data_IF_590217355283
#
_entry.id   IF_590217355283
#
_cell.length_a   1.000
_cell.length_b   1.000
_cell.length_c   1.000
_cell.angle_alpha   90.00
_cell.angle_beta   90.00
_cell.angle_gamma   90.00
#
_symmetry.space_group_name_H-M   'P 1'
#
loop_
_entity.id
_entity.type
_entity.pdbx_description
1 polymer ?
#
# COMPACT_ATOMS: atom_id res chain seq x y z
N UNK A 1 13.78 -18.80 19.45
CA UNK A 1 13.61 -20.02 20.88
C UNK A 1 15.11 -20.82 20.87
N UNK A 2 15.61 -20.82 19.90
CA UNK A 2 16.48 -22.39 19.47
C UNK A 2 17.59 -21.58 19.71
N UNK A 3 17.84 -19.81 19.66
CA UNK A 3 19.17 -19.31 20.42
C UNK A 3 19.58 -19.46 21.97
N UNK A 4 18.18 -19.23 22.73
CA UNK A 4 18.71 -19.69 23.78
C UNK A 4 19.45 -20.72 24.28
N UNK A 5 18.67 -21.79 23.93
CA UNK A 5 19.86 -22.63 24.66
C UNK A 5 21.29 -23.03 23.80
N UNK A 6 21.40 -22.39 22.80
CA UNK A 6 22.59 -22.09 21.87
C UNK A 6 23.49 -21.16 22.83
N UNK A 7 22.85 -20.07 23.11
CA UNK A 7 23.66 -19.10 24.36
C UNK A 7 24.29 -20.22 25.74
N UNK A 8 22.92 -20.50 26.45
CA UNK A 8 22.54 -20.71 27.97
C UNK A 8 23.50 -22.28 28.17
N UNK A 9 23.38 -23.17 26.87
CA UNK A 9 24.09 -24.57 27.46
C UNK A 9 25.27 -24.85 26.80
N UNK A 10 25.58 -23.72 25.08
CA UNK A 10 26.84 -24.24 24.88
C UNK A 10 27.88 -22.83 24.72
N UNK A 11 27.55 -21.67 24.61
CA UNK A 11 28.22 -20.48 24.55
C UNK A 11 29.03 -20.73 25.72
N UNK A 12 27.87 -20.30 26.79
CA UNK A 12 28.14 -19.63 28.28
C UNK A 12 29.18 -20.84 28.84
N UNK A 13 28.61 -22.20 29.20
CA UNK A 13 29.25 -23.09 29.29
C UNK A 13 30.98 -23.14 29.25
N UNK A 14 31.44 -23.30 27.53
CA UNK A 14 32.14 -22.87 27.32
C UNK A 14 33.50 -21.69 27.60
N UNK A 15 32.70 -20.62 27.64
CA UNK A 15 33.58 -19.44 28.64
C UNK A 15 34.03 -19.70 29.79
N UNK A 16 33.03 -20.83 31.05
CA UNK A 16 33.23 -21.34 32.14
C UNK A 16 34.18 -22.51 31.76
N UNK A 17 35.09 -22.57 30.62
CA UNK A 17 35.82 -23.91 30.88
C UNK A 17 35.35 -25.26 30.55
N UNK A 18 34.48 -25.60 30.18
CA UNK A 18 33.66 -26.59 29.83
C UNK A 18 33.66 -26.96 28.48
N UNK A 19 33.93 -28.35 28.05
CA UNK A 19 33.93 -28.91 26.53
C UNK A 19 32.90 -28.98 25.98
N UNK A 20 32.76 -28.56 24.63
CA UNK A 20 31.89 -28.15 23.52
C UNK A 20 31.49 -29.57 22.98
N UNK A 21 29.64 -30.48 23.36
CA UNK A 21 29.36 -31.00 22.68
C UNK A 21 29.53 -30.71 21.19
N UNK A 22 30.00 -31.56 20.30
CA UNK A 22 29.77 -31.19 18.65
C UNK A 22 28.75 -31.78 18.32
N UNK A 23 27.67 -32.64 18.94
CA UNK A 23 26.76 -33.32 18.28
C UNK A 23 25.78 -32.21 18.23
N UNK A 24 25.63 -31.79 19.79
CA UNK A 24 24.63 -30.57 20.50
C UNK A 24 24.75 -29.02 19.72
N UNK A 25 25.73 -28.93 19.36
CA UNK A 25 25.91 -27.55 18.20
C UNK A 25 25.35 -28.07 17.17
N UNK A 26 25.75 -29.43 16.37
CA UNK A 26 25.36 -29.26 15.13
C UNK A 26 23.57 -29.40 15.06
N UNK A 27 23.14 -30.31 16.34
CA UNK A 27 21.80 -30.31 16.23
C UNK A 27 20.75 -28.88 16.36
N UNK A 28 21.65 -27.89 16.86
CA UNK A 28 20.74 -26.79 16.92
C UNK A 28 20.83 -25.51 15.59
N UNK A 29 21.94 -25.72 15.59
CA UNK A 29 22.53 -25.26 13.77
C UNK A 29 21.49 -25.88 12.37
N UNK A 30 21.61 -27.44 12.50
CA UNK A 30 20.39 -27.62 11.88
C UNK A 30 19.41 -27.88 11.90
N UNK A 31 18.56 -27.56 12.92
CA UNK A 31 17.30 -27.08 13.26
C UNK A 31 17.16 -25.33 13.27
N UNK A 32 18.19 -24.62 13.03
CA UNK A 32 18.09 -23.37 12.73
C UNK A 32 18.21 -23.35 11.20
N UNK A 33 19.12 -24.03 10.60
CA UNK A 33 18.79 -24.22 9.06
C UNK A 33 17.55 -24.74 8.14
N UNK A 34 17.06 -25.92 9.07
CA UNK A 34 15.83 -26.30 8.85
C UNK A 34 14.40 -25.36 9.01
N UNK A 35 14.60 -24.58 9.82
CA UNK A 35 13.99 -23.80 9.90
C UNK A 35 13.64 -22.62 8.91
N UNK A 36 14.98 -21.93 8.68
CA UNK A 36 15.02 -21.12 7.59
C UNK A 36 14.48 -21.83 6.17
N UNK A 37 14.97 -22.94 5.79
CA UNK A 37 14.77 -23.56 5.08
C UNK A 37 13.20 -23.55 4.60
N UNK A 38 12.64 -23.80 5.51
CA UNK A 38 11.31 -23.70 5.91
C UNK A 38 10.45 -22.64 5.45
N UNK A 39 11.01 -21.50 6.11
CA UNK A 39 10.47 -20.15 6.08
C UNK A 39 10.76 -19.54 4.83
N UNK A 40 11.92 -19.96 4.11
CA UNK A 40 12.07 -19.33 2.81
C UNK A 40 11.29 -20.75 1.55
N UNK A 41 10.82 -21.42 1.80
CA UNK A 41 9.61 -22.28 0.92
C UNK A 41 8.66 -21.74 1.08
N UNK A 42 8.39 -21.20 2.28
CA UNK A 42 6.89 -20.84 2.73
C UNK A 42 6.83 -19.37 2.32
N UNK A 43 7.86 -18.67 2.52
CA UNK A 43 7.88 -17.41 1.73
C UNK A 43 7.60 -16.72 -0.06
N UNK A 44 8.41 -18.13 -0.78
CA UNK A 44 8.24 -18.12 -1.62
C UNK A 44 6.52 -18.12 -2.18
N UNK A 45 6.17 -19.62 -2.15
CA UNK A 45 4.82 -19.94 -1.64
C UNK A 45 3.79 -18.38 -1.72
N UNK A 46 4.16 -18.22 -0.65
CA UNK A 46 3.01 -17.11 -0.27
C UNK A 46 3.08 -15.72 -1.22
N UNK A 47 4.54 -15.64 -1.72
CA UNK A 47 4.68 -14.48 -2.70
C UNK A 47 3.95 -14.72 -3.99
N UNK A 48 4.32 -16.03 -4.24
CA UNK A 48 3.81 -16.70 -5.44
C UNK A 48 1.83 -16.78 -5.89
N UNK A 49 1.64 -17.25 -4.89
CA UNK A 49 -0.40 -17.08 -4.96
C UNK A 49 -0.12 -15.63 -4.56
N UNK A 50 -0.03 -15.00 -3.98
CA UNK A 50 -0.55 -13.55 -3.80
C UNK A 50 -0.77 -13.15 -5.08
N UNK A 51 0.64 -13.10 -5.95
CA UNK A 51 0.39 -12.26 -6.90
C UNK A 51 -0.17 -13.06 -8.27
N UNK A 52 -0.24 -14.70 -8.21
CA UNK A 52 -0.86 -14.82 -9.04
C UNK A 52 -3.07 -14.51 -8.65
N UNK A 53 -3.29 -14.19 -7.35
CA UNK A 53 -4.26 -13.97 -6.87
C UNK A 53 -4.45 -12.37 -7.47
N UNK A 54 -4.00 -11.87 -7.13
CA UNK A 54 -3.52 -9.98 -7.23
C UNK A 54 -3.74 -9.62 -8.89
N UNK A 55 -2.90 -10.78 -9.77
CA UNK A 55 -3.31 -10.45 -11.14
C UNK A 55 -5.07 -10.97 -11.80
N UNK A 56 -5.21 -12.20 -11.02
CA UNK A 56 -6.85 -12.26 -11.37
C UNK A 56 -7.36 -11.18 -10.98
N UNK A 57 -7.54 -10.85 -9.72
CA UNK A 57 -7.99 -9.72 -9.38
C UNK A 57 -8.54 -8.63 -10.25
N UNK A 58 -7.43 -8.16 -10.01
CA UNK A 58 -6.96 -7.42 -11.61
C UNK A 58 -7.48 -7.08 -12.58
N UNK A 59 -7.37 -8.00 -13.05
CA UNK A 59 -7.62 -8.82 -14.59
C UNK A 59 -9.57 -8.68 -14.24
N UNK A 60 -9.61 -9.34 -13.62
CA UNK A 60 -11.48 -9.18 -13.72
C UNK A 60 -11.78 -7.63 -12.76
N UNK A 61 -11.27 -7.34 -12.37
CA UNK A 61 -11.87 -6.11 -12.14
C UNK A 61 -12.02 -4.88 -13.40
N UNK A 62 -11.12 -4.88 -14.46
CA UNK A 62 -10.99 -4.65 -15.73
C UNK A 62 -11.86 -4.86 -16.28
N UNK A 63 -12.04 -6.09 -16.76
CA UNK A 63 -13.04 -6.74 -17.65
C UNK A 63 -14.49 -6.59 -16.89
N UNK A 64 -14.60 -6.42 -15.77
CA UNK A 64 -16.11 -6.10 -15.15
C UNK A 64 -16.59 -4.10 -15.19
N UNK A 65 -14.96 -3.69 -15.01
CA UNK A 65 -15.63 -2.50 -15.04
C UNK A 65 -15.77 -2.01 -16.33
N UNK A 66 -15.03 -2.73 -17.19
CA UNK A 66 -14.95 -2.52 -18.85
C UNK A 66 -16.58 -3.08 -19.72
N UNK A 67 -16.94 -4.05 -19.36
CA UNK A 67 -18.36 -4.41 -19.98
C UNK A 67 -19.19 -3.71 -19.31
N UNK A 68 -19.02 -3.29 -18.33
CA UNK A 68 -20.15 -2.14 -17.45
C UNK A 68 -20.21 -1.01 -17.91
N UNK A 69 -19.27 -0.13 -18.17
CA UNK A 69 -19.48 1.13 -19.07
C UNK A 69 -19.89 0.85 -20.09
N UNK A 70 -19.67 -0.31 -21.00
CA UNK A 70 -20.44 -0.70 -22.60
C UNK A 70 -21.89 -0.67 -22.29
N UNK A 71 -22.64 -1.00 -20.67
CA UNK A 71 -23.80 -0.86 -20.64
C UNK A 71 -24.49 0.45 -20.29
N UNK A 72 -23.27 1.46 -20.22
CA UNK A 72 -24.07 2.82 -19.69
C UNK A 72 -24.10 3.38 -20.47
N UNK A 73 -25.34 4.52 -20.11
CA UNK A 73 -26.12 5.38 -21.37
C UNK A 73 -24.97 6.37 -21.82
N UNK A 74 -25.34 6.98 -23.14
CA UNK A 74 -24.46 8.06 -23.60
C UNK A 74 -24.39 9.03 -22.50
N UNK A 75 -25.59 9.63 -21.59
CA UNK A 75 -25.60 10.42 -20.90
C UNK A 75 -24.31 10.31 -20.25
N UNK A 76 -24.07 9.43 -19.72
CA UNK A 76 -22.75 9.07 -18.67
C UNK A 76 -21.68 9.36 -19.21
N UNK A 77 -21.47 9.72 -20.67
CA UNK A 77 -19.96 9.81 -21.44
C UNK A 77 -20.20 11.56 -21.43
N UNK A 78 -21.22 12.27 -21.85
CA UNK A 78 -21.25 13.35 -22.23
C UNK A 78 -20.66 14.70 -21.69
N UNK A 79 -20.03 13.66 -19.98
CA UNK A 79 -19.66 15.11 -19.26
C UNK A 79 -18.15 14.36 -19.22
N UNK A 80 -17.68 13.56 -19.33
CA UNK A 80 -16.44 13.05 -19.13
C UNK A 80 -15.51 12.65 -20.36
N UNK A 81 -14.34 13.06 -20.14
CA UNK A 81 -13.18 13.33 -20.78
C UNK A 81 -12.65 11.10 -20.86
N UNK A 82 -12.47 11.00 -22.42
CA UNK A 82 -12.19 9.82 -22.69
C UNK A 82 -11.31 9.29 -21.86
N UNK A 83 -10.04 10.15 -21.81
CA UNK A 83 -8.70 9.86 -21.29
C UNK A 83 -8.81 9.81 -19.43
N UNK A 84 -9.94 10.04 -18.98
CA UNK A 84 -10.09 10.27 -17.72
C UNK A 84 -11.16 8.60 -17.14
N UNK A 85 -11.61 7.95 -18.05
CA UNK A 85 -11.98 6.94 -18.15
C UNK A 85 -11.38 6.04 -18.37
N UNK A 86 -10.37 5.79 -19.51
CA UNK A 86 -9.16 5.19 -19.63
C UNK A 86 -8.38 5.28 -18.54
N UNK A 87 -7.86 6.12 -17.71
CA UNK A 87 -6.69 6.11 -16.56
C UNK A 87 -7.41 5.54 -15.45
N UNK A 88 -8.88 5.57 -15.38
CA UNK A 88 -9.60 4.56 -13.98
C UNK A 88 -9.72 3.49 -14.43
N UNK A 89 -10.02 2.69 -15.56
CA UNK A 89 -10.17 1.16 -16.12
C UNK A 89 -8.57 0.58 -15.71
N UNK A 90 -7.77 1.60 -16.52
CA UNK A 90 -6.02 0.91 -16.45
C UNK A 90 -5.32 1.52 -14.69
N UNK A 91 -5.25 2.49 -14.70
CA UNK A 91 -3.94 2.84 -13.54
C UNK A 91 -4.56 2.76 -11.97
N UNK A 92 -5.70 3.27 -12.45
CA UNK A 92 -6.47 3.13 -10.96
C UNK A 92 -6.85 1.58 -10.77
N UNK A 93 -6.94 0.54 -11.32
CA UNK A 93 -7.10 -0.91 -11.14
C UNK A 93 -5.47 -1.11 -11.13
N UNK A 94 -4.56 -0.61 -11.81
CA UNK A 94 -3.10 -1.33 -11.34
C UNK A 94 -2.74 -1.01 -10.09
N UNK A 95 -2.90 0.03 -9.38
CA UNK A 95 -3.20 0.36 -7.63
C UNK A 95 -3.58 -0.25 -6.69
N UNK A 96 -5.02 -0.73 -7.69
CA UNK A 96 -5.19 -1.80 -6.13
C UNK A 96 -4.52 -3.09 -6.60
N UNK A 97 -4.02 -3.38 -7.74
CA UNK A 97 -3.60 -4.55 -7.94
C UNK A 97 -2.13 -4.34 -6.85
N UNK A 98 -1.49 -3.49 -7.39
CA UNK A 98 0.17 -3.34 -6.93
C UNK A 98 -0.54 -3.48 -5.01
N UNK A 99 -1.42 -2.87 -4.81
CA UNK A 99 -1.86 -2.85 -3.10
C UNK A 99 -2.02 -4.15 -2.48
N UNK A 100 -2.55 -5.15 -3.41
CA UNK A 100 -3.04 -6.45 -2.89
C UNK A 100 -1.92 -7.01 -2.65
N UNK A 101 -1.05 -6.70 -4.12
CA UNK A 101 -0.20 -7.62 -3.93
C UNK A 101 1.20 -8.14 -3.66
N UNK A 102 1.48 -7.00 -2.62
CA UNK A 102 2.55 -6.01 -2.51
C UNK A 102 2.50 -5.26 -1.09
N UNK A 103 1.09 -5.02 -0.38
CA UNK A 103 0.88 -4.11 0.72
C UNK A 103 -0.08 -5.29 1.19
N UNK A 104 -1.31 -5.36 0.83
CA UNK A 104 -2.14 -6.12 1.97
C UNK A 104 -1.59 -7.51 2.59
N UNK A 105 -1.45 -8.57 2.20
CA UNK A 105 -0.91 -9.68 2.94
C UNK A 105 0.23 -9.37 3.90
N UNK A 106 1.53 -8.33 3.09
CA UNK A 106 2.35 -7.61 4.11
C UNK A 106 1.90 -6.94 5.52
N UNK A 107 1.02 -6.02 5.29
CA UNK A 107 -0.02 -5.74 6.62
C UNK A 107 -0.30 -6.99 7.49
N UNK A 108 -1.31 -7.57 7.03
CA UNK A 108 -1.54 -8.86 7.59
C UNK A 108 -0.64 -9.45 8.28
N UNK A 109 0.44 -10.24 7.55
CA UNK A 109 1.37 -10.94 7.77
C UNK A 109 2.27 -9.74 8.79
N UNK A 110 2.52 -8.40 9.18
CA UNK A 110 3.16 -7.82 10.42
C UNK A 110 2.23 -7.36 11.37
N UNK A 111 0.82 -7.51 11.02
CA UNK A 111 0.17 -7.78 12.53
C UNK A 111 0.06 -8.73 12.76
N UNK A 112 0.04 -9.84 12.50
CA UNK A 112 0.00 -11.04 12.82
C UNK A 112 1.25 -11.53 13.74
N UNK A 113 2.51 -11.22 13.39
CA UNK A 113 3.93 -11.26 13.62
C UNK A 113 4.01 -10.29 14.56
N UNK A 114 3.73 -9.24 14.67
CA UNK A 114 3.36 -8.26 15.95
C UNK A 114 2.62 -9.12 17.41
N UNK A 115 2.09 -9.37 16.60
CA UNK A 115 0.66 -9.80 18.10
C UNK A 115 1.33 -11.23 18.83
N UNK A 116 1.67 -12.38 17.52
CA UNK A 116 2.80 -13.57 18.05
C UNK A 116 3.84 -13.05 18.72
N UNK A 117 4.66 -12.32 18.17
CA UNK A 117 5.96 -11.61 19.05
C UNK A 117 5.45 -11.06 20.43
N UNK A 118 4.92 -10.37 20.48
CA UNK A 118 3.87 -9.80 21.73
C UNK A 118 4.01 -10.91 22.89
N UNK A 119 3.20 -12.15 22.48
CA UNK A 119 2.47 -12.92 23.25
C UNK A 119 3.78 -14.01 23.44
N UNK A 120 5.00 -14.09 22.90
CA UNK A 120 6.06 -14.55 23.11
C UNK A 120 6.99 -13.85 23.85
N UNK A 121 6.80 -12.33 23.68
CA UNK A 121 7.68 -11.52 24.75
C UNK A 121 7.05 -11.73 26.04
N UNK A 122 6.09 -11.67 26.12
CA UNK A 122 5.08 -11.68 27.59
C UNK A 122 5.48 -13.14 28.66
N UNK A 123 5.08 -14.44 27.24
CA UNK A 123 5.55 -15.11 28.01
C UNK A 123 7.03 -15.62 28.62
N UNK A 124 7.60 -14.97 28.14
CA UNK A 124 9.74 -15.01 28.64
C UNK A 124 9.50 -14.39 29.62
N UNK A 125 9.32 -12.51 29.27
CA UNK A 125 9.31 -12.15 31.07
C UNK A 125 7.85 -10.86 30.98
N UNK A 126 7.16 -10.45 31.18
CA UNK A 126 6.00 -9.34 31.15
C UNK A 126 6.65 -8.35 31.67
N UNK A 127 7.50 -7.68 32.66
CA UNK A 127 8.30 -6.88 32.98
C UNK A 127 8.88 -6.13 31.96
N UNK A 128 9.81 -7.11 30.85
CA UNK A 128 10.79 -6.45 30.02
C UNK A 128 9.64 -6.61 28.55
N UNK A 129 8.91 -7.38 28.37
CA UNK A 129 7.72 -6.54 27.78
C UNK A 129 7.37 -5.46 27.98
N UNK A 130 7.11 -5.32 28.69
CA UNK A 130 5.77 -4.02 29.32
C UNK A 130 6.85 -2.75 28.91
N UNK A 131 8.41 -2.59 29.18
CA UNK A 131 9.73 -2.03 28.97
C UNK A 131 9.64 -1.67 27.11
N UNK A 132 9.29 -2.59 26.41
CA UNK A 132 9.49 -2.90 25.19
C UNK A 132 8.28 -1.77 24.85
N UNK A 133 7.17 -1.94 25.53
CA UNK A 133 5.67 -1.13 24.78
C UNK A 133 6.02 0.22 25.41
N UNK A 134 6.89 0.99 25.38
CA UNK A 134 7.31 2.05 25.90
C UNK A 134 7.14 3.11 24.52
N UNK A 135 7.96 2.51 23.75
CA UNK A 135 7.99 3.49 22.74
C UNK A 135 6.66 3.80 21.78
N UNK A 136 5.74 2.58 22.03
CA UNK A 136 5.00 2.65 20.92
C UNK A 136 3.50 4.08 21.23
N UNK A 137 2.70 4.32 22.10
CA UNK A 137 2.30 5.48 22.30
C UNK A 137 2.58 6.54 21.88
N UNK A 138 4.63 6.85 21.89
CA UNK A 138 4.60 8.05 21.74
C UNK A 138 4.82 7.79 19.22
N UNK A 139 4.85 6.84 19.08
CA UNK A 139 4.76 6.75 17.72
C UNK A 139 3.34 6.56 17.24
N UNK A 140 2.65 5.86 17.92
CA UNK A 140 1.06 5.81 17.62
C UNK A 140 0.51 7.43 17.74
N UNK A 141 1.20 8.27 18.35
CA UNK A 141 0.55 9.91 18.64
C UNK A 141 1.47 10.66 17.28
N UNK A 142 2.55 9.85 17.17
CA UNK A 142 3.63 10.85 16.03
C UNK A 142 2.75 10.38 14.82
N UNK A 143 2.21 9.09 14.30
CA UNK A 143 1.82 8.65 13.29
C UNK A 143 0.24 9.40 13.20
N UNK A 144 -0.25 9.75 14.38
CA UNK A 144 -1.59 10.21 14.28
C UNK A 144 -1.55 11.59 13.86
N UNK A 145 -0.71 12.64 14.32
CA UNK A 145 -0.57 13.64 14.13
C UNK A 145 0.48 14.17 12.54
N UNK A 146 1.12 13.39 12.30
CA UNK A 146 1.22 13.52 10.87
C UNK A 146 0.88 12.75 9.78
N UNK A 147 -0.28 12.17 9.83
CA UNK A 147 -0.98 11.14 9.21
C UNK A 147 -1.86 12.31 8.31
N UNK A 148 -2.58 13.26 8.52
CA UNK A 148 -3.38 13.99 7.78
C UNK A 148 -2.64 15.01 7.04
N UNK A 149 -1.74 15.41 7.43
CA UNK A 149 -0.59 16.31 6.77
C UNK A 149 -0.05 15.50 5.39
N UNK A 150 0.53 14.34 5.47
CA UNK A 150 0.35 13.38 4.64
C UNK A 150 -0.60 13.06 3.39
N UNK A 151 -1.36 12.74 4.25
CA UNK A 151 -2.38 12.62 3.20
C UNK A 151 -2.73 13.68 2.02
N UNK A 152 -3.29 14.76 2.79
CA UNK A 152 -3.25 16.01 2.06
C UNK A 152 -1.85 16.35 1.06
N UNK A 153 -0.91 16.15 1.49
CA UNK A 153 0.23 16.14 0.57
C UNK A 153 0.34 15.27 -0.77
N UNK A 154 -0.05 14.10 -0.62
CA UNK A 154 -0.11 13.14 -1.24
C UNK A 154 -1.05 13.57 -2.25
N UNK A 155 -2.84 14.24 -2.23
CA UNK A 155 -3.49 14.13 -2.66
C UNK A 155 -3.14 15.71 -3.60
N UNK A 156 -2.46 16.37 -2.53
CA UNK A 156 -1.79 17.82 -3.65
C UNK A 156 -0.62 17.42 -4.23
N UNK A 157 0.19 16.20 -4.92
CA UNK A 157 1.11 15.74 -5.31
C UNK A 157 0.68 15.52 -6.47
N UNK A 158 -1.03 14.54 -6.43
CA UNK A 158 -1.38 13.72 -7.38
C UNK A 158 -2.18 14.93 -8.30
N UNK A 159 -2.23 16.35 -7.54
CA UNK A 159 -3.28 17.08 -8.61
C UNK A 159 -2.41 18.13 -9.06
N UNK A 160 -0.86 18.02 -9.01
CA UNK A 160 -0.07 18.83 -9.28
C UNK A 160 0.67 18.13 -10.55
N UNK A 161 0.90 16.73 -10.41
CA UNK A 161 1.29 16.03 -11.44
C UNK A 161 0.30 15.99 -12.59
N UNK A 162 -1.17 16.17 -12.81
CA UNK A 162 -2.14 15.95 -13.29
C UNK A 162 -2.22 17.27 -14.52
N UNK A 163 -1.73 18.80 -13.45
CA UNK A 163 -1.16 19.75 -14.40
C UNK A 163 -0.10 19.77 -15.16
N UNK A 164 1.24 18.91 -14.67
CA UNK A 164 2.30 18.55 -16.18
C UNK A 164 1.36 17.30 -16.75
N UNK A 165 0.44 16.68 -16.39
CA UNK A 165 0.04 15.59 -17.58
C UNK A 165 -0.50 15.94 -18.61
N UNK A 166 -1.43 17.29 -17.91
CA UNK A 166 -2.13 18.01 -18.79
C UNK A 166 -1.49 18.59 -20.06
N UNK A 167 -0.31 19.33 -19.85
CA UNK A 167 0.41 19.99 -20.74
C UNK A 167 0.87 19.20 -21.64
N UNK A 168 1.04 17.65 -21.19
CA UNK A 168 1.99 16.83 -22.31
C UNK A 168 0.50 16.69 -23.50
N UNK A 169 -0.45 16.46 -22.73
CA UNK A 169 -1.39 15.91 -23.09
C UNK A 169 -2.56 16.49 -24.26
N UNK A 170 -1.96 17.75 -24.24
CA UNK A 170 -2.53 18.96 -24.82
C UNK A 170 -1.33 19.68 -26.07
N UNK A 171 0.11 19.39 -25.90
CA UNK A 171 0.71 19.41 -26.36
C UNK A 171 1.29 18.40 -27.41
N UNK A 172 1.46 17.33 -27.34
CA UNK A 172 2.13 15.80 -27.67
C UNK A 172 0.96 15.81 -28.97
N UNK A 173 0.09 16.03 -28.78
CA UNK A 173 -1.03 15.63 -30.15
C UNK A 173 -1.28 16.70 -31.14
N UNK A 174 -0.86 18.33 -30.72
CA UNK A 174 -1.05 18.99 -31.14
C UNK A 174 0.59 19.82 -31.79
N UNK A 175 1.34 18.99 -31.57
CA UNK A 175 2.80 19.38 -32.08
C UNK A 175 2.63 19.71 -33.43
N UNK A 176 2.16 19.31 -34.17
CA UNK A 176 2.13 20.17 -36.04
C UNK A 176 1.83 21.33 -36.01
N UNK A 177 0.90 21.74 -34.98
CA UNK A 177 0.12 23.19 -34.85
C UNK A 177 1.65 24.21 -34.20
N UNK A 178 1.97 23.37 -33.16
CA UNK A 178 2.97 23.87 -32.04
C UNK A 178 4.14 24.35 -33.19
N UNK A 179 4.63 23.49 -34.00
CA UNK A 179 5.68 23.90 -34.92
C UNK A 179 5.40 25.05 -35.95
N UNK A 180 3.92 24.76 -36.49
CA UNK A 180 3.67 25.52 -37.81
C UNK A 180 3.42 26.78 -37.26
N UNK A 181 3.48 27.41 -35.94
CA UNK A 181 3.06 28.56 -35.24
C UNK A 181 4.88 29.03 -35.01
N UNK A 182 5.58 27.87 -34.85
CA UNK A 182 6.83 28.23 -33.96
C UNK A 182 6.79 28.56 -32.45
N UNK A 183 5.52 27.70 -32.12
CA UNK A 183 5.65 27.86 -30.31
C UNK A 183 6.62 27.47 -29.44
N UNK A 184 7.28 26.37 -30.00
CA UNK A 184 8.06 25.58 -29.25
C UNK A 184 8.86 26.27 -27.49
N UNK A 185 9.19 27.41 -27.73
CA UNK A 185 9.70 27.81 -26.69
C UNK A 185 9.18 28.63 -25.74
N UNK A 186 7.81 28.46 -26.07
CA UNK A 186 6.47 28.92 -24.89
C UNK A 186 5.85 27.76 -24.38
N UNK A 187 5.82 26.59 -25.07
CA UNK A 187 5.19 25.22 -25.08
C UNK A 187 6.37 24.32 -23.67
N UNK A 188 7.72 25.07 -23.99
CA UNK A 188 8.51 24.67 -23.60
C UNK A 188 8.51 25.29 -22.05
N UNK A 189 8.44 26.59 -22.21
CA UNK A 189 7.74 27.30 -20.62
C UNK A 189 7.05 26.82 -19.53
N UNK A 190 5.51 26.67 -20.47
CA UNK A 190 4.62 26.27 -19.81
C UNK A 190 4.78 24.47 -19.09
N UNK A 191 5.42 23.76 -19.70
CA UNK A 191 6.00 22.19 -18.83
C UNK A 191 6.80 22.83 -18.22
N UNK A 192 8.09 23.81 -18.39
CA UNK A 192 8.63 24.06 -17.19
C UNK A 192 7.99 24.49 -16.09
N UNK A 193 6.79 25.58 -15.58
CA UNK A 193 6.48 26.18 -15.09
C UNK A 193 5.65 25.01 -14.46
N UNK A 194 4.90 23.88 -14.51
CA UNK A 194 4.12 23.33 -13.97
C UNK A 194 5.15 21.94 -13.87
N UNK A 195 6.10 21.49 -14.36
CA UNK A 195 7.38 20.76 -13.62
C UNK A 195 7.69 21.05 -12.82
N UNK A 196 8.04 22.59 -12.55
CA UNK A 196 8.42 23.56 -11.12
C UNK A 196 7.67 23.25 -9.81
N UNK A 197 6.21 23.80 -10.10
CA UNK A 197 5.28 23.82 -9.04
C UNK A 197 5.18 22.55 -8.70
N UNK A 198 5.30 21.50 -9.55
CA UNK A 198 5.06 19.66 -9.01
C UNK A 198 6.62 19.39 -8.32
N UNK A 199 7.44 20.38 -8.54
CA UNK A 199 9.09 19.79 -7.61
C UNK A 199 8.65 20.82 -6.33
N UNK A 200 8.02 21.88 -6.24
CA UNK A 200 8.29 22.22 -4.84
C UNK A 200 7.17 21.96 -3.76
N UNK A 201 5.86 20.90 -4.67
CA UNK A 201 5.03 20.16 -3.86
C UNK A 201 5.61 19.20 -3.06
N UNK A 202 6.31 18.27 -4.46
CA UNK A 202 7.08 17.22 -4.01
C UNK A 202 7.91 17.65 -2.45
N UNK A 203 8.97 18.76 -2.96
CA UNK A 203 9.99 18.70 -2.20
C UNK A 203 9.42 19.41 -0.24
N UNK A 204 8.04 19.94 -0.47
CA UNK A 204 7.45 19.93 0.98
C UNK A 204 7.29 19.46 1.41
N UNK A 205 6.33 18.12 0.74
CA UNK A 205 6.04 16.74 1.19
C UNK A 205 7.21 15.85 1.74
N UNK A 206 8.34 15.89 1.17
CA UNK A 206 9.42 15.02 1.34
C UNK A 206 10.34 15.58 2.71
N UNK A 207 10.82 16.80 2.75
CA UNK A 207 10.67 17.40 3.86
C UNK A 207 9.99 16.74 5.58
N UNK A 208 8.57 16.91 4.85
CA UNK A 208 8.01 16.24 6.27
C UNK A 208 8.40 14.88 6.40
N UNK A 209 8.54 14.04 5.31
CA UNK A 209 8.36 12.53 4.96
C UNK A 209 9.94 12.28 5.57
N UNK A 210 10.53 13.24 5.47
CA UNK A 210 11.94 12.75 6.10
C UNK A 210 12.87 12.78 7.31
N UNK A 211 11.44 14.00 7.18
CA UNK A 211 12.02 14.05 9.36
C UNK A 211 11.04 12.80 10.09
N UNK A 212 9.76 12.55 9.57
CA UNK A 212 9.10 11.21 10.55
C UNK A 212 10.09 9.96 10.07
N UNK A 213 10.48 9.77 9.08
CA UNK A 213 11.11 7.98 9.29
C UNK A 213 12.37 7.72 10.53
N UNK A 214 13.15 8.64 9.88
CA UNK A 214 14.32 8.80 10.56
C UNK A 214 13.69 9.11 12.90
N UNK A 215 13.35 9.75 12.67
CA UNK A 215 12.01 10.07 14.25
C UNK A 215 11.36 8.80 14.63
N UNK A 216 11.11 8.47 13.93
CA UNK A 216 10.71 6.56 14.32
C UNK A 216 11.89 6.14 14.40
N UNK A 217 12.79 5.74 13.56
CA UNK A 217 13.38 4.81 13.76
C UNK A 217 14.73 5.08 15.27
N UNK A 218 14.72 6.62 15.49
CA UNK A 218 15.30 6.87 16.61
C UNK A 218 14.69 6.20 17.80
N UNK A 219 12.95 6.61 17.56
CA UNK A 219 12.05 6.24 19.15
C UNK A 219 12.31 4.97 19.22
N UNK A 220 12.06 4.00 17.82
CA UNK A 220 12.36 2.44 18.11
C UNK A 220 14.01 2.17 18.48
N UNK A 221 14.96 2.80 17.99
CA UNK A 221 16.32 2.79 18.69
C UNK A 221 16.82 3.34 20.30
N UNK A 222 15.91 4.03 20.73
CA UNK A 222 16.11 4.50 22.50
C UNK A 222 14.74 3.45 23.10
N UNK A 223 13.94 2.67 22.06
CA UNK A 223 13.51 1.79 22.80
C UNK A 223 13.89 0.33 23.37
N UNK A 224 14.54 0.44 22.26
CA UNK A 224 15.83 -0.74 21.90
C UNK A 224 17.04 -0.99 23.46
N UNK A 225 17.45 0.45 23.49
CA UNK A 225 18.55 0.90 24.36
C UNK A 225 18.03 0.45 26.02
N UNK A 226 16.57 1.57 25.85
CA UNK A 226 16.07 0.99 27.07
C UNK A 226 16.00 -0.38 27.88
N UNK A 227 15.51 -1.18 26.57
CA UNK A 227 15.39 -2.80 26.78
C UNK A 227 16.62 -3.01 26.91
N UNK A 228 18.09 -3.14 26.59
CA UNK A 228 19.29 -3.33 26.58
C UNK A 228 19.74 -2.78 28.48
N UNK A 229 18.93 -1.96 28.85
CA UNK A 229 19.68 -1.79 30.45
C UNK A 229 18.84 -1.95 31.07
N UNK A 230 17.77 -2.10 31.25
CA UNK A 230 16.28 -3.09 31.67
C UNK A 230 16.82 -4.35 31.88
N UNK A 231 16.97 -4.74 30.63
CA UNK A 231 17.91 -6.41 30.93
C UNK A 231 18.79 -6.68 31.51
N UNK A 232 20.33 -5.93 31.21
CA UNK A 232 20.97 -5.78 32.18
C UNK A 232 21.00 -5.54 33.79
N UNK A 233 20.10 -4.98 33.73
CA UNK A 233 19.62 -4.98 35.60
C UNK A 233 18.84 -6.16 35.84
N UNK A 234 18.11 -6.73 35.02
CA UNK A 234 17.42 -7.92 35.33
C UNK A 234 18.44 -9.55 35.48
N UNK A 235 19.17 -9.36 34.58
CA UNK A 235 20.54 -10.12 34.48
C UNK A 235 21.41 -10.41 35.81
N UNK A 236 22.15 -9.00 35.97
CA UNK A 236 22.72 -8.83 37.17
C UNK A 236 21.78 -9.08 38.75
N UNK A 237 20.81 -8.94 38.63
CA UNK A 237 19.44 -9.65 39.74
C UNK A 237 19.26 -11.26 39.11
N UNK A 238 20.00 -12.10 38.59
CA UNK A 238 19.76 -13.40 38.38
C UNK A 238 17.98 -13.92 38.15
N UNK A 239 17.30 -12.77 37.55
CA UNK A 239 16.16 -12.90 37.45
C UNK A 239 16.08 -13.52 35.81
N UNK A 240 16.83 -13.44 35.44
CA UNK A 240 17.31 -13.22 33.42
C UNK A 240 18.37 -14.06 32.94
N UNK A 241 18.27 -15.19 31.94
CA UNK A 241 19.54 -15.32 31.97
C UNK A 241 20.42 -14.56 30.55
N UNK A 242 21.60 -14.52 30.54
CA UNK A 242 21.86 -13.72 29.28
C UNK A 242 21.25 -14.17 27.85
N UNK A 243 21.04 -15.93 27.80
CA UNK A 243 20.59 -16.18 26.08
C UNK A 243 19.01 -15.77 26.27
N UNK A 244 18.12 -15.76 27.53
CA UNK A 244 17.21 -15.07 27.24
C UNK A 244 17.25 -13.42 27.03
N UNK A 245 18.23 -12.89 27.40
CA UNK A 245 18.16 -11.08 26.93
C UNK A 245 18.35 -10.99 25.41
N UNK A 246 19.32 -11.92 25.05
CA UNK A 246 19.63 -12.57 23.58
C UNK A 246 18.99 -12.04 22.67
N UNK A 247 17.35 -13.68 22.94
CA UNK A 247 16.62 -14.21 22.41
C UNK A 247 15.52 -12.66 22.29
N UNK A 248 15.49 -12.30 23.48
CA UNK A 248 14.70 -10.73 23.85
C UNK A 248 14.48 -10.22 22.81
N UNK A 249 16.05 -9.70 22.76
CA UNK A 249 16.45 -8.30 21.62
C UNK A 249 16.18 -8.89 20.25
N UNK A 250 16.46 -9.90 20.38
CA UNK A 250 16.59 -10.91 18.38
C UNK A 250 14.72 -10.54 18.13
N UNK A 251 14.12 -10.87 19.28
CA UNK A 251 12.69 -10.54 18.97
C UNK A 251 12.12 -9.22 18.72
N UNK A 252 12.35 -8.33 19.38
CA UNK A 252 12.47 -6.78 19.37
C UNK A 252 12.79 -6.51 18.24
N UNK A 253 14.20 -6.30 17.59
CA UNK A 253 14.29 -6.39 16.80
C UNK A 253 13.77 -6.06 15.50
N UNK A 254 13.01 -7.67 15.65
CA UNK A 254 11.83 -7.92 14.25
C UNK A 254 10.46 -7.31 14.42
N UNK A 255 10.05 -6.88 16.06
CA UNK A 255 9.05 -6.03 16.35
C UNK A 255 8.81 -4.97 15.95
N UNK A 256 9.93 -4.10 15.91
CA UNK A 256 9.86 -2.53 15.95
C UNK A 256 10.25 -2.69 14.26
N UNK A 257 11.11 -3.28 13.66
CA UNK A 257 11.42 -3.28 12.18
C UNK A 257 9.70 -3.51 11.66
N UNK A 258 8.78 -4.17 12.07
CA UNK A 258 7.21 -4.00 11.38
C UNK A 258 6.67 -3.17 12.01
N UNK A 259 7.03 -2.22 12.86
CA UNK A 259 6.29 -1.12 13.32
C UNK A 259 6.84 -0.52 12.25
N UNK A 260 8.02 -0.18 11.54
CA UNK A 260 8.23 0.63 10.74
C UNK A 260 7.73 0.35 9.33
N UNK A 261 7.89 -0.49 9.23
CA UNK A 261 7.01 -1.17 7.92
C UNK A 261 5.42 -0.94 7.53
N UNK A 262 4.71 -0.90 8.71
CA UNK A 262 3.50 -0.75 8.99
C UNK A 262 3.17 1.21 8.57
N UNK A 263 4.07 1.92 8.99
CA UNK A 263 3.84 2.98 9.38
C UNK A 263 3.85 3.24 7.34
N UNK A 264 4.78 2.72 6.61
CA UNK A 264 4.67 3.28 5.08
C UNK A 264 3.75 2.68 4.29
N UNK A 265 2.94 1.66 5.07
CA UNK A 265 1.67 1.05 4.28
C UNK A 265 0.43 2.08 4.29
N UNK A 266 0.04 2.96 5.38
CA UNK A 266 -1.05 3.92 5.35
C UNK A 266 -1.04 4.50 4.00
N UNK A 267 -0.17 5.49 3.33
CA UNK A 267 0.19 6.16 1.95
C UNK A 267 -0.52 5.13 1.26
N UNK A 268 -0.09 3.93 1.22
CA UNK A 268 -0.25 3.25 -0.12
C UNK A 268 -1.86 2.60 -0.24
N UNK A 269 -2.33 2.40 0.89
CA UNK A 269 -3.38 1.92 1.55
C UNK A 269 -4.65 3.22 1.13
N UNK A 270 -4.12 4.32 1.42
CA UNK A 270 -5.26 5.06 1.06
C UNK A 270 -5.05 5.51 -0.39
N UNK A 271 -4.02 5.61 -0.88
CA UNK A 271 -3.95 5.63 -2.71
C UNK A 271 -4.82 4.65 -3.11
N UNK A 272 -4.61 3.13 -2.39
CA UNK A 272 -5.50 1.99 -3.07
C UNK A 272 -7.16 1.88 -3.03
N UNK A 273 -7.36 2.89 -1.51
CA UNK A 273 -9.12 2.88 -1.06
C UNK A 273 -9.16 4.15 -2.27
N UNK A 274 -8.90 5.27 -2.43
CA UNK A 274 -8.94 6.11 -3.31
C UNK A 274 -9.28 5.65 -4.84
N UNK A 275 -8.32 4.88 -5.37
CA UNK A 275 -8.48 3.94 -7.02
C UNK A 275 -10.01 3.04 -6.82
N UNK A 276 -9.61 2.72 -5.58
CA UNK A 276 -11.37 1.53 -5.16
C UNK A 276 -12.68 2.20 -5.54
N UNK A 277 -12.68 3.39 -4.52
CA UNK A 277 -13.84 4.26 -4.75
C UNK A 277 -14.07 5.03 -6.11
N UNK A 278 -12.90 4.83 -6.90
CA UNK A 278 -12.85 5.89 -8.59
C UNK A 278 -13.57 4.47 -9.46
N UNK A 279 -13.53 3.21 -8.98
CA UNK A 279 -13.46 2.06 -10.11
C UNK A 279 -15.35 1.09 -9.58
N UNK A 280 -15.46 1.61 -8.18
CA UNK A 280 -17.11 1.47 -7.46
C UNK A 280 -17.87 2.44 -7.97
N UNK A 281 -17.01 3.85 -8.07
CA UNK A 281 -18.53 4.84 -8.51
C UNK A 281 -18.60 4.97 -9.66
N UNK A 282 -18.10 4.00 -10.43
CA UNK A 282 -18.13 3.40 -12.09
C UNK A 282 -19.60 2.19 -12.20
N UNK A 283 -19.02 0.93 -11.09
CA UNK A 283 -19.71 0.01 -11.43
C UNK A 283 -21.09 0.29 -10.67
N UNK A 284 -21.31 1.42 -9.38
CA UNK A 284 -22.31 1.67 -9.02
C UNK A 284 -23.34 2.52 -9.93
N UNK A 285 -23.01 2.65 -11.02
CA UNK A 285 -23.91 4.21 -11.55
C UNK A 285 -24.78 3.02 -12.43
N UNK A 286 -25.77 3.05 -12.05
CA UNK A 286 -27.14 2.74 -12.72
C UNK A 286 -27.62 3.82 -13.81
N UNK A 287 -27.52 2.80 -15.19
CA UNK A 287 -28.43 3.93 -16.55
C UNK A 287 -29.53 4.01 -15.90
N UNK A 288 -29.87 4.99 -16.77
CA UNK A 288 -31.20 5.77 -17.59
C UNK A 288 -32.21 4.83 -18.01
N UNK A 289 -31.48 3.97 -18.21
CA UNK A 289 -32.29 2.72 -19.28
C UNK A 289 -32.10 1.63 -19.20
N UNK A 290 -32.02 0.67 -18.21
CA UNK A 290 -31.68 -0.50 -18.19
C UNK A 290 -32.51 -1.31 -18.78
N UNK A 291 -31.42 -2.50 -19.52
CA UNK A 291 -32.46 -3.44 -20.63
C UNK A 291 -33.88 -4.04 -19.86
N UNK A 292 -34.60 -3.95 -20.31
CA UNK A 292 -35.83 -5.09 -19.54
C UNK A 292 -35.64 -6.33 -19.11
N UNK A 293 -35.59 -7.19 -18.06
CA UNK A 293 -35.63 -8.32 -17.20
C UNK A 293 -35.87 -9.09 -18.48
N UNK A 294 -36.90 -8.97 -18.81
CA UNK A 294 -37.94 -9.88 -20.58
C UNK A 294 -37.72 -8.43 -21.56
N UNK A 295 -36.83 -9.23 -22.64
CA UNK A 295 -36.69 -8.25 -23.86
C UNK A 295 -37.89 -9.42 -24.59
N UNK A 296 -38.88 -8.70 -25.64
CA UNK A 296 -39.59 -9.16 -26.48
C UNK A 296 -38.62 -9.39 -27.42
N UNK A 297 -38.62 -10.99 -28.03
CA UNK A 297 -37.85 -10.96 -29.56
C UNK A 297 -38.92 -10.61 -30.15
N UNK A 298 -38.99 -9.35 -31.47
CA UNK A 298 -39.63 -9.16 -32.22
C UNK A 298 -39.51 -10.22 -33.60
N UNK A 299 -40.31 -10.43 -34.15
CA UNK A 299 -40.05 -10.32 -35.72
C UNK A 299 -38.81 -9.39 -36.39
N UNK A 300 -38.20 -9.91 -37.47
CA UNK A 300 -37.69 -8.81 -38.44
C UNK A 300 -38.13 -7.50 -38.80
N UNK A 301 -38.09 -6.26 -38.29
CA UNK A 301 -38.72 -5.33 -38.81
C UNK A 301 -38.54 -4.87 -40.13
N UNK A 302 -39.43 -4.25 -40.72
CA UNK A 302 -39.65 -3.81 -42.16
C UNK A 302 -38.97 -2.72 -42.30
N UNK A 303 -38.38 -1.84 -41.30
CA UNK A 303 -37.08 -0.94 -41.66
C UNK A 303 -38.00 0.46 -41.71
N UNK A 304 -39.48 0.74 -41.29
CA UNK A 304 -40.07 2.03 -41.24
C UNK A 304 -40.24 2.62 -39.83
N UNK A 305 -39.46 3.53 -39.80
CA UNK A 305 -39.46 4.36 -38.05
C UNK A 305 -40.44 5.44 -38.61
N UNK A 306 -41.84 5.97 -37.77
CA UNK A 306 -42.20 7.31 -37.68
C UNK A 306 -42.05 7.66 -36.49
N UNK A 307 -41.78 9.07 -35.82
CA UNK A 307 -41.69 10.06 -34.67
C UNK A 307 -42.63 10.24 -35.38
N UNK A 308 -43.83 10.50 -33.82
CA UNK A 308 -44.83 11.42 -33.94
C UNK A 308 -44.73 12.26 -32.33
N UNK A 309 -44.44 13.45 -32.48
CA UNK A 309 -44.38 13.91 -30.76
C UNK A 309 -43.54 13.59 -30.38
N UNK A 310 -42.09 13.76 -30.87
CA UNK A 310 -41.20 13.06 -29.96
C UNK A 310 -40.41 14.62 -29.39
N UNK A 311 -40.33 14.89 -27.97
CA UNK A 311 -38.97 15.58 -27.26
C UNK A 311 -38.49 14.86 -26.78
N UNK A 312 -37.19 15.68 -27.04
CA UNK A 312 -35.58 15.33 -26.34
C UNK A 312 -35.03 16.15 -25.56
N UNK A 313 -34.14 16.14 -24.50
CA UNK A 313 -33.82 17.03 -24.12
C UNK A 313 -32.37 16.13 -23.12
N UNK A 314 -31.06 16.97 -23.11
CA UNK A 314 -30.14 16.41 -22.36
C UNK A 314 -29.97 17.48 -20.88
N UNK A 315 -30.34 16.92 -19.87
CA UNK A 315 -30.47 17.76 -18.67
C UNK A 315 -31.98 18.84 -18.57
N UNK A 316 -31.44 20.03 -18.21
CA UNK A 316 -32.06 20.87 -18.34
C UNK A 316 -32.27 21.57 -19.60
N UNK A 317 -31.36 21.37 -21.09
CA UNK A 317 -31.64 21.51 -22.55
C UNK A 317 -32.06 21.02 -23.36
N UNK A 318 -33.40 20.98 -23.62
CA UNK A 318 -34.20 20.97 -24.67
C UNK A 318 -33.44 20.80 -26.57
N UNK A 319 -33.58 19.70 -26.95
CA UNK A 319 -32.44 19.75 -27.96
C UNK A 319 -34.35 19.44 -29.27
N UNK A 320 -34.63 18.69 -29.15
CA UNK A 320 -35.67 18.27 -30.11
C UNK A 320 -37.12 18.54 -29.48
N UNK A 321 -38.09 19.79 -29.92
CA UNK A 321 -39.03 19.69 -29.71
C UNK A 321 -40.43 19.41 -30.40
N UNK A 322 -41.30 18.49 -30.03
CA UNK A 322 -42.13 17.92 -30.52
C UNK A 322 -43.19 18.74 -31.51
#
# INVERSE_FOLDING_TARGET
>A
YLTIPLMDDILIPYQNGQTIDPWLVLTYLGGLLLAALAAWGLSWARTYILALVSERIGADLRTTTYEHLLRLSLDYFGGKRTGDLMARIGSETDRINVFLSLHALVFITDVLMIFMTAVILFSINPWLALVTLVPLPFIAWMIHTVRDRLRTGFEKIDRVWSEVTNVLADTIPGIRVVKAFAQEKREAQRFRDANQHNLEVNDKLNKTWSLFTPTVSLLTEIGLLVVWAFGIWLVSRNQITVGVLTAFIAYIGRFYGRLDSMSRIVSVTQKAAAGAKRIFDILDHVSNGPDPAQPVKGDKMAGSITMQNVGFRYGSRAVIKG
#
